data_IF_814888266703
#
_entry.id   IF_814888266703
#
_cell.length_a   1.000
_cell.length_b   1.000
_cell.length_c   1.000
_cell.angle_alpha   90.00
_cell.angle_beta   90.00
_cell.angle_gamma   90.00
#
_symmetry.space_group_name_H-M   'P 1'
#
loop_
_entity.id
_entity.type
_entity.pdbx_description
1 polymer ?
#
# COMPACT_ATOMS: atom_id res chain seq x y z
N UNK A 1 4.15 20.37 -12.84
CA UNK A 1 2.72 20.23 -12.53
C UNK A 1 1.92 19.61 -13.59
N UNK A 2 0.88 18.31 -13.49
CA UNK A 2 -0.14 18.34 -14.51
C UNK A 2 -1.30 19.48 -14.28
N UNK A 3 -1.33 19.86 -15.45
CA UNK A 3 -2.33 20.86 -15.71
C UNK A 3 -3.83 20.32 -15.03
N UNK A 4 -4.75 20.76 -14.01
CA UNK A 4 -5.39 20.31 -13.71
C UNK A 4 -6.76 19.76 -14.63
N UNK A 5 -6.52 20.77 -16.20
CA UNK A 5 -7.49 20.93 -17.27
C UNK A 5 -7.00 19.74 -18.24
N UNK A 6 -7.03 18.77 -18.74
CA UNK A 6 -7.28 18.49 -19.98
C UNK A 6 -8.08 17.64 -20.87
N UNK A 7 -8.22 17.91 -22.19
CA UNK A 7 -9.28 17.49 -23.17
C UNK A 7 -9.02 16.17 -23.45
N UNK A 8 -10.32 15.09 -23.67
CA UNK A 8 -10.39 14.48 -23.66
C UNK A 8 -11.24 13.52 -24.29
N UNK A 9 -10.90 13.21 -25.55
CA UNK A 9 -12.06 12.97 -26.66
C UNK A 9 -12.48 11.18 -26.46
N UNK A 10 -14.34 11.40 -26.72
CA UNK A 10 -15.12 9.87 -26.38
C UNK A 10 -16.11 10.53 -27.66
N UNK A 11 -16.01 9.37 -28.44
CA UNK A 11 -16.96 9.28 -29.82
C UNK A 11 -18.19 9.05 -28.92
N UNK A 12 -18.76 8.71 -28.04
CA UNK A 12 -20.23 9.40 -27.18
C UNK A 12 -20.35 10.70 -27.43
N UNK A 13 -19.36 11.78 -27.06
CA UNK A 13 -19.66 12.60 -26.91
C UNK A 13 -19.84 13.88 -27.98
N UNK A 14 -18.81 13.41 -29.02
CA UNK A 14 -18.76 14.15 -30.11
C UNK A 14 -20.20 13.87 -30.94
N UNK A 15 -20.51 12.47 -30.59
CA UNK A 15 -21.90 12.26 -31.54
C UNK A 15 -23.29 13.24 -30.84
N UNK A 16 -23.22 13.59 -29.62
CA UNK A 16 -23.87 13.92 -28.82
C UNK A 16 -23.63 15.78 -29.03
N UNK A 17 -22.38 16.43 -29.05
CA UNK A 17 -22.38 17.41 -29.92
C UNK A 17 -22.42 17.63 -31.63
N UNK A 18 -22.29 16.26 -32.14
CA UNK A 18 -23.04 16.48 -33.15
C UNK A 18 -24.09 17.02 -33.83
N UNK A 19 -24.85 16.08 -32.92
CA UNK A 19 -26.59 16.16 -33.08
C UNK A 19 -27.07 17.08 -32.29
N UNK A 20 -26.74 17.89 -31.25
CA UNK A 20 -27.15 19.13 -30.75
C UNK A 20 -26.48 20.28 -31.21
N UNK A 21 -25.68 20.37 -31.82
CA UNK A 21 -25.21 21.62 -32.35
C UNK A 21 -26.03 22.60 -33.23
N UNK A 22 -26.02 21.29 -34.33
CA UNK A 22 -26.98 22.44 -35.57
C UNK A 22 -28.27 22.91 -35.20
N UNK A 23 -29.24 22.12 -34.64
CA UNK A 23 -30.43 22.88 -33.63
C UNK A 23 -30.21 23.92 -32.55
N UNK A 24 -29.25 23.43 -31.87
CA UNK A 24 -29.06 24.81 -30.93
C UNK A 24 -28.40 26.39 -31.91
N UNK A 25 -27.98 26.40 -33.22
CA UNK A 25 -27.68 27.27 -33.98
C UNK A 25 -28.75 27.88 -34.54
N UNK A 26 -29.13 26.93 -35.23
CA UNK A 26 -30.37 27.49 -35.92
C UNK A 26 -31.88 27.92 -35.36
N UNK A 27 -32.14 27.66 -34.09
CA UNK A 27 -32.98 28.33 -33.13
C UNK A 27 -32.57 29.64 -33.10
N UNK A 28 -31.37 30.10 -32.61
CA UNK A 28 -31.16 31.43 -32.39
C UNK A 28 -30.90 32.14 -33.45
N UNK A 29 -30.54 31.65 -34.75
CA UNK A 29 -30.28 32.41 -35.67
C UNK A 29 -31.17 33.63 -36.42
N UNK A 30 -33.06 33.57 -35.94
CA UNK A 30 -33.38 34.89 -36.36
C UNK A 30 -33.67 36.08 -35.68
N UNK A 31 -32.93 35.41 -34.29
CA UNK A 31 -33.38 36.16 -33.31
C UNK A 31 -32.26 37.39 -33.15
N UNK A 32 -31.68 38.47 -32.67
CA UNK A 32 -30.50 39.30 -32.23
C UNK A 32 -29.97 39.06 -31.36
N UNK A 33 -30.19 38.10 -30.83
CA UNK A 33 -28.80 37.43 -30.16
C UNK A 33 -28.20 36.10 -29.97
N UNK A 34 -28.03 36.07 -31.48
CA UNK A 34 -26.99 35.00 -32.05
C UNK A 34 -25.93 34.36 -31.51
N UNK A 35 -25.41 35.31 -30.57
CA UNK A 35 -24.16 35.04 -29.67
C UNK A 35 -24.73 34.03 -28.56
N UNK A 36 -25.90 33.69 -28.18
CA UNK A 36 -26.33 33.00 -27.47
C UNK A 36 -26.23 31.70 -28.36
N UNK A 37 -26.52 31.27 -29.21
CA UNK A 37 -26.26 30.17 -29.82
C UNK A 37 -25.10 29.88 -30.10
N UNK A 38 -24.09 30.77 -30.64
CA UNK A 38 -22.35 30.10 -30.42
C UNK A 38 -22.23 29.77 -28.68
N UNK A 39 -22.79 30.36 -27.78
CA UNK A 39 -22.12 30.52 -26.38
C UNK A 39 -22.56 29.19 -25.68
N UNK A 40 -23.76 28.83 -25.75
CA UNK A 40 -24.34 27.26 -25.64
C UNK A 40 -23.76 26.24 -26.41
N UNK A 41 -23.40 26.56 -28.03
CA UNK A 41 -22.25 25.49 -28.61
C UNK A 41 -20.82 25.61 -27.72
N UNK A 42 -20.31 26.62 -27.42
CA UNK A 42 -18.84 26.59 -26.81
C UNK A 42 -19.26 26.01 -25.26
N UNK A 43 -20.27 26.25 -24.53
CA UNK A 43 -20.77 25.69 -23.08
C UNK A 43 -20.96 24.16 -23.62
N UNK A 44 -21.71 23.85 -24.12
CA UNK A 44 -21.64 22.36 -24.53
C UNK A 44 -20.37 21.34 -24.74
N UNK A 45 -19.27 22.10 -25.86
CA UNK A 45 -18.42 21.83 -26.15
C UNK A 45 -17.16 21.61 -24.75
N UNK A 46 -17.14 22.53 -24.19
CA UNK A 46 -16.67 22.70 -22.93
C UNK A 46 -17.10 21.57 -22.05
N UNK A 47 -18.70 21.46 -21.76
CA UNK A 47 -18.97 20.55 -20.56
C UNK A 47 -18.70 18.86 -21.30
N UNK A 48 -19.03 18.69 -22.52
CA UNK A 48 -18.64 17.65 -23.04
C UNK A 48 -17.04 17.06 -22.82
N UNK A 49 -16.01 18.04 -23.38
CA UNK A 49 -14.71 17.83 -23.66
C UNK A 49 -13.71 18.20 -22.52
N UNK A 50 -13.84 19.21 -22.02
CA UNK A 50 -13.21 19.53 -20.33
C UNK A 50 -12.96 18.58 -19.36
N UNK A 51 -12.25 17.67 -19.10
CA UNK A 51 -11.94 17.41 -17.94
C UNK A 51 -10.93 18.13 -16.83
N UNK A 52 -11.60 18.17 -15.53
CA UNK A 52 -11.15 19.33 -14.35
C UNK A 52 -10.82 17.64 -13.48
N UNK A 53 -9.55 18.02 -13.24
CA UNK A 53 -8.83 16.63 -12.01
C UNK A 53 -9.53 15.06 -12.90
N UNK A 54 -9.42 14.74 -13.88
CA UNK A 54 -9.27 13.67 -14.37
C UNK A 54 -10.82 13.26 -15.05
N UNK A 55 -11.93 13.94 -14.24
CA UNK A 55 -13.20 13.62 -14.64
C UNK A 55 -14.00 14.98 -15.43
N UNK A 56 -15.27 14.35 -16.19
CA UNK A 56 -15.87 15.36 -16.79
C UNK A 56 -16.55 15.83 -16.00
N UNK A 57 -17.26 17.10 -16.13
CA UNK A 57 -18.59 17.39 -15.49
C UNK A 57 -19.84 16.89 -15.47
N UNK A 58 -20.49 15.86 -16.58
CA UNK A 58 -21.45 14.87 -15.99
C UNK A 58 -21.01 14.01 -15.31
N UNK A 59 -19.53 13.39 -15.36
CA UNK A 59 -18.94 12.24 -14.18
C UNK A 59 -18.52 13.03 -12.74
N UNK A 60 -18.78 14.48 -12.60
CA UNK A 60 -18.75 14.66 -11.24
C UNK A 60 -20.06 15.23 -10.81
N UNK A 61 -21.02 15.50 -11.56
CA UNK A 61 -22.51 14.91 -11.42
C UNK A 61 -22.88 13.92 -10.98
N UNK A 62 -22.36 12.67 -11.42
CA UNK A 62 -22.66 11.41 -10.97
C UNK A 62 -22.27 11.11 -9.77
N UNK A 63 -21.11 11.91 -9.65
CA UNK A 63 -20.05 11.30 -8.32
C UNK A 63 -20.74 12.00 -7.44
N UNK A 64 -21.13 13.27 -6.92
CA UNK A 64 -22.02 14.22 -6.66
C UNK A 64 -23.48 13.36 -5.75
N UNK A 65 -24.13 12.89 -7.03
CA UNK A 65 -25.12 11.94 -6.73
C UNK A 65 -25.12 11.01 -5.76
N UNK A 66 -24.00 10.39 -6.15
CA UNK A 66 -23.77 8.90 -5.66
C UNK A 66 -22.83 8.67 -4.12
N UNK A 67 -21.99 10.09 -4.36
CA UNK A 67 -21.64 10.15 -2.74
C UNK A 67 -22.98 10.80 -1.83
N UNK A 68 -24.04 11.56 -2.67
CA UNK A 68 -24.96 12.16 -1.31
C UNK A 68 -25.83 11.21 -1.30
N UNK A 69 -26.03 10.09 -1.91
CA UNK A 69 -26.61 8.64 -1.63
C UNK A 69 -25.82 7.99 -0.33
N UNK A 70 -24.69 7.81 -0.66
CA UNK A 70 -23.54 6.69 0.03
C UNK A 70 -23.43 7.64 1.51
N UNK A 71 -23.37 8.61 1.48
CA UNK A 71 -22.74 9.26 2.73
C UNK A 71 -23.56 9.02 3.77
N UNK A 72 -24.95 8.39 4.04
CA UNK A 72 -26.09 8.50 4.67
C UNK A 72 -26.26 6.79 5.01
N UNK A 73 -25.60 5.65 4.52
CA UNK A 73 -25.58 4.82 4.32
C UNK A 73 -24.15 4.02 5.27
N UNK A 74 -24.14 3.09 6.00
CA UNK A 74 -23.02 2.46 6.95
C UNK A 74 -22.03 1.88 5.78
N UNK A 75 -20.60 1.88 5.95
CA UNK A 75 -20.09 0.88 5.06
C UNK A 75 -20.68 -0.33 5.00
N UNK A 76 -20.98 -1.24 3.81
CA UNK A 76 -21.35 -2.51 3.88
C UNK A 76 -20.07 -3.64 4.55
N UNK A 77 -20.43 -4.29 5.59
CA UNK A 77 -19.84 -5.05 6.36
C UNK A 77 -19.62 -6.24 5.48
N UNK A 78 -18.40 -6.79 5.28
CA UNK A 78 -18.30 -8.32 4.90
C UNK A 78 -18.74 -9.22 5.48
N UNK A 79 -19.20 -10.39 4.75
CA UNK A 79 -19.26 -11.61 5.45
C UNK A 79 -18.47 -11.88 6.23
N UNK A 80 -18.77 -12.72 7.50
CA UNK A 80 -17.43 -13.64 8.35
C UNK A 80 -17.06 -14.66 6.93
N UNK A 81 -15.55 -14.73 7.37
CA UNK A 81 -15.02 -15.66 6.72
C UNK A 81 -15.55 -16.94 6.76
N UNK A 82 -15.48 -18.07 6.07
CA UNK A 82 -15.35 -19.18 5.47
C UNK A 82 -14.35 -20.10 4.79
N UNK A 83 -13.75 -20.85 5.67
CA UNK A 83 -12.66 -21.76 5.64
C UNK A 83 -12.61 -23.09 4.67
N UNK A 84 -12.34 -22.79 3.03
CA UNK A 84 -12.64 -23.87 2.20
C UNK A 84 -11.88 -25.46 2.88
N UNK A 85 -12.18 -26.60 2.32
CA UNK A 85 -11.45 -27.46 2.07
C UNK A 85 -10.68 -27.67 0.87
N UNK A 86 -9.53 -27.25 0.65
CA UNK A 86 -8.23 -27.58 -0.58
C UNK A 86 -7.90 -29.30 -1.17
N UNK A 87 -7.24 -28.75 -1.42
CA UNK A 87 -6.62 -30.29 -2.32
C UNK A 87 -5.71 -30.78 -2.01
N UNK A 88 -4.91 -30.06 -1.37
CA UNK A 88 -3.34 -29.93 -0.42
C UNK A 88 -4.05 -30.41 0.81
N UNK A 89 -3.63 -31.52 1.73
CA UNK A 89 -3.73 -31.59 3.35
C UNK A 89 -2.75 -30.75 4.23
N UNK A 90 -3.70 -29.55 4.66
CA UNK A 90 -3.29 -29.22 5.66
C UNK A 90 -2.89 -27.28 5.04
N UNK A 91 -3.20 -26.77 3.49
CA UNK A 91 -3.78 -25.50 3.59
C UNK A 91 -5.30 -24.80 3.53
N UNK A 92 -5.53 -24.21 3.67
CA UNK A 92 -7.36 -23.72 4.51
C UNK A 92 -7.01 -22.41 3.87
N UNK A 93 -7.90 -22.01 2.49
CA UNK A 93 -8.13 -20.76 1.76
C UNK A 93 -9.27 -20.10 2.92
N UNK A 94 -8.96 -19.16 3.19
CA UNK A 94 -10.34 -18.13 3.75
C UNK A 94 -10.78 -17.38 2.59
N UNK A 95 -12.24 -17.68 1.74
CA UNK A 95 -12.94 -17.25 1.35
C UNK A 95 -14.39 -15.78 1.95
N UNK A 96 -14.58 -15.34 1.54
CA UNK A 96 -16.17 -13.97 2.39
C UNK A 96 -16.67 -13.41 1.45
N UNK A 97 -17.67 -13.28 0.93
CA UNK A 97 -18.61 -12.30 -0.18
C UNK A 97 -18.24 -10.65 0.29
N UNK A 98 -17.78 -9.75 -0.50
CA UNK A 98 -17.49 -8.57 -0.67
C UNK A 98 -18.22 -8.00 -1.03
N UNK A 99 -19.74 -7.97 -0.83
CA UNK A 99 -21.05 -7.16 -2.05
C UNK A 99 -21.14 -8.40 -2.63
N UNK A 100 -20.80 -7.90 -4.14
CA UNK A 100 -21.53 -8.99 -4.99
C UNK A 100 -20.11 -9.73 -5.32
N UNK A 101 -18.98 -9.74 -4.86
CA UNK A 101 -17.82 -10.97 -4.87
C UNK A 101 -17.43 -11.47 -4.39
N UNK A 102 -17.20 -13.06 -4.08
CA UNK A 102 -16.56 -14.01 -3.07
C UNK A 102 -15.18 -13.43 -3.72
N UNK A 103 -14.41 -13.53 -2.56
CA UNK A 103 -12.53 -12.79 -2.28
C UNK A 103 -12.38 -13.97 -1.35
N UNK A 104 -10.76 -14.97 -1.93
CA UNK A 104 -10.15 -15.08 -1.36
C UNK A 104 -8.81 -14.48 -0.79
N UNK A 105 -7.85 -14.35 0.02
CA UNK A 105 -6.90 -14.03 0.32
C UNK A 105 -5.91 -14.94 0.13
N UNK A 106 -4.62 -14.61 -0.55
CA UNK A 106 -2.87 -15.00 -0.37
C UNK A 106 -2.29 -13.89 -0.09
N UNK A 107 -1.62 -14.77 0.83
CA UNK A 107 -0.47 -13.55 1.90
C UNK A 107 1.07 -13.56 0.93
N UNK A 108 1.72 -12.63 0.89
CA UNK A 108 2.80 -12.86 0.42
C UNK A 108 4.05 -12.57 1.80
N UNK A 109 4.23 -13.53 1.51
CA UNK A 109 5.52 -13.61 2.99
C UNK A 109 7.14 -12.78 2.30
N UNK A 110 7.50 -11.81 2.71
CA UNK A 110 8.34 -11.59 2.52
C UNK A 110 10.15 -12.01 3.09
N UNK A 111 10.89 -12.17 2.01
CA UNK A 111 11.58 -12.70 2.26
C UNK A 111 12.81 -11.90 3.21
N UNK A 112 13.16 -12.87 4.31
CA UNK A 112 14.16 -12.41 5.68
C UNK A 112 15.48 -11.59 5.06
N UNK A 113 15.83 -10.53 5.59
CA UNK A 113 17.01 -10.08 5.49
C UNK A 113 17.32 -9.38 4.23
N UNK A 114 16.03 -9.28 3.22
CA UNK A 114 16.35 -8.73 1.90
C UNK A 114 16.63 -7.36 2.09
N UNK A 115 17.84 -6.49 1.33
CA UNK A 115 18.37 -5.02 1.70
C UNK A 115 17.45 -4.90 0.46
N UNK A 116 17.22 -3.42 1.33
CA UNK A 116 16.84 -2.07 0.11
C UNK A 116 17.33 -1.28 0.15
N UNK A 117 18.37 -0.84 -1.24
CA UNK A 117 18.87 0.75 -1.67
C UNK A 117 18.29 1.23 -2.34
N UNK A 118 18.31 2.55 -1.70
CA UNK A 118 17.29 3.67 -2.63
C UNK A 118 18.72 4.25 -3.35
N UNK A 119 18.53 4.39 -4.49
CA UNK A 119 19.57 5.02 -5.81
C UNK A 119 18.49 5.32 -6.57
N UNK A 120 18.70 6.98 -6.81
CA UNK A 120 18.51 8.33 -7.58
C UNK A 120 17.06 8.18 -7.31
N UNK A 121 16.71 7.74 -6.16
CA UNK A 121 14.74 8.05 -5.43
C UNK A 121 14.68 6.80 -5.53
N UNK A 122 14.79 5.79 -6.04
CA UNK A 122 13.60 4.80 -6.15
C UNK A 122 14.60 3.58 -4.99
N UNK A 123 13.37 2.67 -5.02
CA UNK A 123 13.43 1.66 -4.38
C UNK A 123 14.04 0.28 -4.83
N UNK A 124 15.56 0.05 -4.84
CA UNK A 124 15.84 -1.46 -5.38
C UNK A 124 15.94 -2.89 -4.18
N UNK A 125 15.19 -3.42 -4.62
CA UNK A 125 15.07 -5.14 -3.35
C UNK A 125 14.75 -5.77 -4.54
N UNK A 126 15.27 -7.25 -4.21
CA UNK A 126 14.89 -8.49 -5.19
C UNK A 126 13.74 -8.99 -4.73
N UNK A 127 12.89 -8.65 -3.58
CA UNK A 127 11.96 -9.14 -2.90
C UNK A 127 10.90 -7.97 -3.49
N UNK A 128 10.29 -8.58 -4.38
CA UNK A 128 9.02 -7.69 -5.50
C UNK A 128 8.19 -9.15 -6.26
N UNK A 129 7.06 -8.22 -5.85
CA UNK A 129 6.19 -9.03 -7.43
C UNK A 129 6.04 -8.29 -8.33
N UNK A 130 6.06 -9.01 -9.59
CA UNK A 130 5.94 -8.45 -10.96
C UNK A 130 4.28 -8.76 -11.26
N UNK A 131 3.94 -7.83 -11.43
CA UNK A 131 2.70 -7.31 -11.99
C UNK A 131 2.11 -8.38 -12.71
N UNK A 132 3.07 -7.84 -13.82
CA UNK A 132 2.49 -8.89 -15.22
C UNK A 132 3.01 -10.26 -15.25
N UNK A 133 3.85 -10.73 -14.46
CA UNK A 133 3.47 -12.56 -14.45
C UNK A 133 2.20 -12.50 -12.96
N UNK A 134 1.58 -11.70 -12.78
CA UNK A 134 0.53 -12.14 -12.27
C UNK A 134 -0.22 -11.63 -13.19
N UNK A 135 -0.27 -11.04 -14.07
CA UNK A 135 -1.78 -11.13 -15.25
C UNK A 135 -1.58 -12.26 -16.18
N UNK A 136 -0.20 -12.81 -16.14
CA UNK A 136 0.30 -13.95 -17.31
C UNK A 136 -0.85 -14.96 -16.13
N UNK A 137 -0.41 -15.73 -15.27
CA UNK A 137 -0.80 -16.64 -14.07
C UNK A 137 -1.96 -16.59 -14.38
N UNK A 138 -3.04 -15.20 -14.31
CA UNK A 138 -4.19 -15.26 -14.11
C UNK A 138 -5.05 -15.63 -15.63
N UNK A 139 -4.73 -15.21 -16.61
CA UNK A 139 -4.73 -15.63 -18.13
C UNK A 139 -4.93 -16.85 -17.92
N UNK A 140 -3.41 -17.72 -17.88
CA UNK A 140 -3.53 -18.95 -17.94
C UNK A 140 -4.24 -20.18 -17.05
N UNK A 141 -4.80 -19.88 -15.71
CA UNK A 141 -5.58 -20.44 -14.96
C UNK A 141 -6.40 -20.16 -14.48
N UNK A 142 -7.20 -18.88 -14.96
CA UNK A 142 -8.31 -18.28 -13.95
C UNK A 142 -8.72 -17.13 -15.03
N UNK A 143 -8.90 -16.83 -15.97
CA UNK A 143 -9.01 -15.68 -16.80
C UNK A 143 -10.24 -14.83 -17.00
N UNK A 144 -11.14 -15.56 -16.01
CA UNK A 144 -12.79 -14.75 -15.26
C UNK A 144 -12.38 -14.37 -13.94
N UNK A 145 -11.00 -14.29 -13.65
CA UNK A 145 -11.03 -13.96 -12.26
C UNK A 145 -10.24 -12.01 -12.04
N UNK A 146 -10.39 -11.32 -10.95
CA UNK A 146 -9.35 -10.56 -10.93
C UNK A 146 -8.64 -10.45 -9.66
N UNK A 147 -7.41 -9.89 -9.86
CA UNK A 147 -6.70 -9.92 -8.62
C UNK A 147 -6.16 -8.52 -8.43
N UNK A 148 -6.18 -8.20 -6.77
CA UNK A 148 -6.45 -6.36 -6.30
C UNK A 148 -5.13 -7.45 -5.49
N UNK A 149 -4.00 -6.61 -5.56
CA UNK A 149 -2.68 -6.73 -5.59
C UNK A 149 -2.54 -5.73 -3.73
N UNK A 150 -2.50 -5.78 -2.51
CA UNK A 150 -2.69 -4.67 -1.66
C UNK A 150 -1.77 -4.90 -0.75
N UNK A 151 -0.85 -3.56 -0.45
CA UNK A 151 -0.03 -3.37 0.55
C UNK A 151 -0.29 -2.49 1.02
N UNK A 152 -0.18 -2.83 2.83
CA UNK A 152 -0.67 -1.86 3.46
C UNK A 152 0.67 -1.35 5.12
N UNK A 153 1.23 -0.25 5.08
CA UNK A 153 1.99 -0.65 6.17
C UNK A 153 2.11 1.08 6.44
N UNK A 154 3.21 1.46 7.17
CA UNK A 154 3.84 2.65 7.91
C UNK A 154 5.07 2.95 7.49
N UNK A 155 5.43 4.28 6.82
CA UNK A 155 6.93 4.44 6.82
C UNK A 155 7.52 4.98 7.65
N UNK A 156 7.47 5.24 9.34
CA UNK A 156 7.81 5.43 10.41
C UNK A 156 6.36 5.11 11.32
N UNK A 157 6.69 4.43 12.38
CA UNK A 157 5.84 3.80 13.77
C UNK A 157 5.72 5.12 14.51
N UNK A 158 4.67 4.37 15.21
CA UNK A 158 3.83 5.19 16.62
C UNK A 158 4.30 5.01 18.18
N UNK A 159 5.51 3.85 18.20
CA UNK A 159 5.70 3.86 19.10
C UNK A 159 6.71 4.54 20.19
N UNK A 160 8.13 5.38 19.36
CA UNK A 160 8.71 6.09 19.40
C UNK A 160 7.87 7.43 20.06
N UNK A 161 9.13 8.55 21.05
CA UNK A 161 8.41 10.02 21.36
C UNK A 161 8.06 10.60 19.53
N UNK A 162 7.05 11.36 19.81
CA UNK A 162 7.46 12.26 18.52
C UNK A 162 8.68 13.10 18.11
N UNK A 163 9.47 13.58 18.51
CA UNK A 163 10.75 13.89 18.58
C UNK A 163 11.74 12.81 17.67
N UNK A 164 11.69 11.66 17.93
CA UNK A 164 12.46 10.34 17.59
C UNK A 164 11.76 10.36 16.60
N UNK A 165 10.41 10.01 15.90
CA UNK A 165 10.13 9.96 14.23
C UNK A 165 9.96 11.57 13.66
N UNK A 166 9.72 12.50 14.26
CA UNK A 166 10.25 13.41 13.37
C UNK A 166 11.48 13.45 13.09
N UNK A 167 12.33 13.26 13.92
CA UNK A 167 14.40 12.99 13.33
C UNK A 167 14.42 12.46 12.37
N UNK A 168 13.75 10.90 12.82
CA UNK A 168 13.69 9.95 11.70
C UNK A 168 13.02 10.13 9.82
N UNK A 169 11.64 11.02 10.22
CA UNK A 169 11.35 11.16 8.91
C UNK A 169 12.26 12.13 8.29
N UNK A 170 12.87 13.41 9.04
CA UNK A 170 14.06 14.41 8.58
C UNK A 170 15.10 13.49 7.83
N UNK A 171 15.66 12.44 8.30
CA UNK A 171 17.15 11.66 8.11
C UNK A 171 16.57 10.43 6.81
N UNK A 172 14.97 10.20 6.91
CA UNK A 172 15.08 9.55 5.85
C UNK A 172 14.22 10.01 4.76
N UNK A 173 13.95 11.20 4.78
CA UNK A 173 13.76 12.03 3.33
C UNK A 173 12.24 11.82 2.98
N UNK A 174 12.80 11.82 1.68
CA UNK A 174 11.52 11.20 0.85
C UNK A 174 12.07 9.62 -0.02
N UNK A 175 12.58 9.13 0.61
CA UNK A 175 12.85 7.52 0.39
C UNK A 175 11.56 6.68 0.55
N UNK A 176 12.05 6.17 -0.48
CA UNK A 176 10.40 5.04 -1.07
C UNK A 176 10.92 3.51 0.23
N UNK A 177 11.07 3.68 1.10
CA UNK A 177 11.46 2.61 2.06
C UNK A 177 10.58 2.65 3.53
N UNK A 178 9.51 2.22 3.31
CA UNK A 178 8.59 1.78 4.45
C UNK A 178 9.34 1.08 5.71
N UNK A 179 9.46 1.39 6.92
CA UNK A 179 9.86 0.69 8.02
C UNK A 179 8.64 -0.44 8.16
N UNK A 180 7.52 -0.68 8.00
CA UNK A 180 6.89 -2.27 7.59
C UNK A 180 5.47 -1.84 6.76
N UNK A 181 5.87 -3.06 5.72
CA UNK A 181 4.98 -2.98 4.85
C UNK A 181 4.25 -4.75 4.77
N UNK A 182 2.87 -4.71 4.69
CA UNK A 182 2.70 -6.03 4.05
C UNK A 182 2.02 -6.29 2.85
N UNK A 183 1.81 -7.45 2.00
CA UNK A 183 1.27 -7.55 0.72
C UNK A 183 0.37 -9.04 1.01
N UNK A 184 -0.66 -8.26 0.23
CA UNK A 184 -2.09 -9.64 0.14
C UNK A 184 -1.93 -9.52 -1.77
N UNK A 185 -2.71 -10.50 -2.23
CA UNK A 185 -3.32 -11.14 -3.62
C UNK A 185 -5.04 -11.09 -2.86
N UNK A 186 -5.68 -10.03 -3.28
CA UNK A 186 -6.91 -10.59 -2.99
C UNK A 186 -7.65 -11.42 -4.28
N UNK A 187 -7.81 -12.79 -4.73
CA UNK A 187 -8.65 -13.07 -6.14
C UNK A 187 -9.78 -12.86 -5.70
N UNK A 188 -10.60 -12.40 -7.22
CA UNK A 188 -12.15 -11.52 -6.88
C UNK A 188 -12.85 -12.60 -7.57
N UNK A 189 -13.67 -13.06 -7.48
CA UNK A 189 -15.05 -14.10 -8.21
C UNK A 189 -15.99 -12.90 -8.56
N UNK A 190 -16.21 -12.80 -10.02
CA UNK A 190 -17.57 -12.21 -9.66
C UNK A 190 -18.49 -13.19 -10.45
N UNK A 191 -19.60 -13.40 -9.68
CA UNK A 191 -20.70 -15.32 -9.73
C UNK A 191 -21.28 -14.89 -11.56
N UNK A 192 -21.43 -13.67 -12.16
CA UNK A 192 -21.86 -13.92 -13.78
C UNK A 192 -20.94 -14.02 -14.31
N UNK A 193 -19.66 -13.70 -14.13
CA UNK A 193 -18.16 -13.91 -15.08
C UNK A 193 -17.79 -15.30 -14.69
N UNK A 194 -17.84 -15.58 -13.23
CA UNK A 194 -17.03 -17.19 -12.94
C UNK A 194 -17.88 -18.28 -13.19
N UNK A 195 -19.32 -17.94 -13.54
CA UNK A 195 -19.94 -18.70 -13.67
C UNK A 195 -20.07 -20.41 -14.57
N UNK A 196 -19.39 -20.41 -15.52
CA UNK A 196 -19.08 -21.59 -16.74
C UNK A 196 -18.30 -22.28 -15.94
N UNK A 197 -16.89 -21.38 -15.27
CA UNK A 197 -16.15 -22.36 -14.63
C UNK A 197 -16.15 -23.16 -13.57
N UNK A 198 -17.26 -22.25 -12.61
CA UNK A 198 -17.55 -22.47 -11.52
C UNK A 198 -18.83 -23.86 -11.12
N UNK A 199 -19.44 -23.93 -12.50
CA UNK A 199 -20.25 -25.08 -12.56
C UNK A 199 -19.58 -26.18 -12.90
N UNK A 200 -18.57 -26.20 -13.62
CA UNK A 200 -17.85 -27.46 -13.75
C UNK A 200 -17.45 -27.99 -12.78
N UNK A 201 -17.66 -27.24 -11.03
CA UNK A 201 -16.77 -27.59 -9.93
C UNK A 201 -17.66 -28.20 -9.12
N UNK A 202 -19.38 -27.11 -9.16
CA UNK A 202 -20.38 -27.47 -7.98
C UNK A 202 -21.44 -26.58 -8.55
N UNK A 203 -22.62 -26.98 -7.73
CA UNK A 203 -23.77 -26.13 -8.15
C UNK A 203 -23.60 -25.15 -7.49
N UNK A 204 -23.95 -23.66 -7.80
CA UNK A 204 -24.46 -22.91 -6.84
C UNK A 204 -23.20 -21.76 -6.21
N UNK A 205 -23.42 -21.42 -5.00
CA UNK A 205 -22.42 -20.67 -4.44
C UNK A 205 -21.04 -21.62 -3.92
N UNK A 206 -21.14 -22.77 -3.95
CA UNK A 206 -20.44 -24.06 -3.92
C UNK A 206 -19.14 -24.15 -4.69
N UNK A 207 -19.89 -24.00 -5.42
CA UNK A 207 -19.33 -24.18 -7.34
C UNK A 207 -18.01 -23.22 -7.58
N UNK A 208 -18.81 -22.09 -6.80
CA UNK A 208 -18.01 -20.62 -6.95
C UNK A 208 -16.72 -20.25 -6.24
N UNK A 209 -17.07 -20.78 -4.91
CA UNK A 209 -15.98 -21.21 -3.81
C UNK A 209 -15.29 -22.32 -4.13
N UNK A 210 -14.89 -23.29 -4.49
CA UNK A 210 -14.61 -24.57 -4.74
C UNK A 210 -13.73 -23.72 -6.19
N UNK A 211 -14.13 -23.10 -6.94
CA UNK A 211 -13.56 -22.59 -8.08
C UNK A 211 -12.30 -21.42 -7.33
N UNK A 212 -12.65 -20.90 -6.56
CA UNK A 212 -11.90 -19.75 -6.01
C UNK A 212 -10.67 -20.07 -5.48
N UNK A 213 -10.95 -21.12 -4.19
CA UNK A 213 -10.29 -22.00 -3.55
C UNK A 213 -9.19 -22.38 -4.56
N UNK A 214 -9.41 -22.89 -5.51
CA UNK A 214 -8.34 -23.96 -6.34
C UNK A 214 -7.79 -23.08 -7.29
N UNK A 215 -8.33 -22.06 -7.53
CA UNK A 215 -7.81 -20.72 -8.24
C UNK A 215 -6.46 -20.29 -7.46
N UNK A 216 -7.05 -19.94 -5.76
CA UNK A 216 -5.67 -19.60 -5.12
C UNK A 216 -4.62 -19.72 -4.84
N UNK A 217 -4.85 -21.25 -4.40
CA UNK A 217 -3.89 -22.73 -4.65
C UNK A 217 -3.02 -22.56 -5.67
N UNK A 218 -3.60 -22.61 -6.51
CA UNK A 218 -2.52 -22.52 -8.02
C UNK A 218 -1.88 -21.33 -8.46
N UNK A 219 -2.51 -19.78 -7.82
CA UNK A 219 -1.74 -18.54 -8.08
C UNK A 219 -0.69 -18.81 -7.09
N UNK A 220 -0.71 -18.98 -6.01
CA UNK A 220 -0.08 -19.26 -4.59
C UNK A 220 1.55 -20.21 -4.83
N UNK A 221 1.02 -21.60 -5.45
CA UNK A 221 1.99 -22.58 -6.01
C UNK A 221 3.14 -21.63 -7.50
N UNK A 222 2.38 -21.06 -8.20
CA UNK A 222 2.89 -20.90 -9.41
C UNK A 222 3.78 -19.61 -9.07
N UNK A 223 3.28 -18.59 -7.89
CA UNK A 223 4.17 -17.36 -7.36
C UNK A 223 5.31 -17.95 -6.78
N UNK A 224 5.10 -19.24 -6.11
CA UNK A 224 6.26 -19.60 -5.32
C UNK A 224 7.27 -20.36 -6.30
N UNK A 225 6.53 -20.83 -7.45
CA UNK A 225 7.53 -21.44 -8.18
C UNK A 225 8.89 -20.08 -8.89
N UNK A 226 7.92 -19.64 -9.16
CA UNK A 226 8.87 -17.98 -9.74
C UNK A 226 9.63 -17.21 -8.38
N UNK A 227 9.53 -17.69 -7.28
CA UNK A 227 10.57 -16.98 -6.12
C UNK A 227 9.85 -16.08 -5.36
N UNK A 228 8.36 -15.73 -5.25
CA UNK A 228 7.51 -14.96 -4.76
C UNK A 228 7.11 -16.25 -3.73
N UNK A 229 7.11 -15.91 -2.59
CA UNK A 229 6.56 -16.55 -1.70
C UNK A 229 5.32 -16.30 -1.33
N UNK A 230 4.22 -17.34 -1.68
CA UNK A 230 3.02 -17.14 -1.38
C UNK A 230 2.31 -17.69 -0.60
N UNK A 231 1.04 -17.35 0.45
CA UNK A 231 0.54 -18.22 1.44
C UNK A 231 -0.85 -18.49 1.06
N UNK A 232 -1.54 -19.32 0.86
CA UNK A 232 -3.01 -18.99 0.82
C UNK A 232 -3.51 -19.06 2.26
N UNK A 233 -4.48 -17.36 2.10
CA UNK A 233 -4.54 -17.33 4.11
C UNK A 233 -5.61 -17.57 4.57
N UNK A 234 -5.45 -18.47 5.86
CA UNK A 234 -7.02 -19.28 6.74
C UNK A 234 -7.59 -18.01 7.11
N UNK A 235 -7.33 -16.83 7.61
CA UNK A 235 -8.12 -15.31 7.70
C UNK A 235 -7.92 -13.99 6.98
N UNK A 236 -8.92 -13.57 7.04
CA UNK A 236 -8.47 -12.11 6.48
C UNK A 236 -8.16 -10.96 7.40
N UNK A 237 -8.50 -11.59 9.52
CA UNK A 237 -7.88 -11.19 10.13
C UNK A 237 -6.72 -10.05 10.41
N UNK A 238 -5.26 -10.65 9.52
CA UNK A 238 -4.17 -9.85 9.26
C UNK A 238 -4.31 -8.50 8.16
N UNK A 239 -5.22 -9.01 7.33
CA UNK A 239 -5.35 -8.24 6.12
C UNK A 239 -6.58 -6.68 7.15
N UNK A 240 -7.36 -7.10 7.60
CA UNK A 240 -8.76 -6.57 8.10
C UNK A 240 -7.70 -5.02 9.13
N UNK A 241 -6.74 -5.95 10.14
CA UNK A 241 -6.44 -5.10 10.96
C UNK A 241 -5.24 -4.15 10.18
N UNK A 242 -4.61 -4.13 9.12
CA UNK A 242 -3.51 -3.38 8.62
C UNK A 242 -4.94 -2.76 7.38
N UNK A 243 -5.73 -2.88 7.19
CA UNK A 243 -6.25 -1.72 6.40
C UNK A 243 -7.00 -1.13 7.08
N UNK A 244 -7.30 -1.28 8.63
CA UNK A 244 -8.03 -0.14 9.37
C UNK A 244 -7.64 0.74 9.37
N UNK A 245 -8.73 1.78 8.82
CA UNK A 245 -8.50 3.47 9.48
C UNK A 245 -9.28 4.19 10.38
N UNK A 246 -10.22 3.08 11.30
CA UNK A 246 -10.94 3.87 12.23
C UNK A 246 -11.93 4.40 11.70
N UNK A 247 -12.99 3.87 10.34
CA UNK A 247 -13.46 4.48 9.64
C UNK A 247 -14.58 5.19 10.74
N UNK A 248 -14.72 6.67 10.35
CA UNK A 248 -15.93 7.28 11.14
C UNK A 248 -17.22 7.82 10.37
N UNK A 249 -16.64 8.89 9.41
CA UNK A 249 -17.39 9.19 7.76
C UNK A 249 -16.14 9.66 7.15
N UNK A 250 -17.60 9.16 5.78
CA UNK A 250 -16.44 9.98 4.68
C UNK A 250 -16.97 11.59 4.21
N UNK A 251 -15.85 12.69 3.54
CA UNK A 251 -16.47 13.61 3.63
C UNK A 251 -15.96 13.80 1.96
N UNK A 252 -16.03 14.71 1.31
CA UNK A 252 -16.25 14.62 -0.32
C UNK A 252 -14.63 14.82 -0.60
N UNK A 253 -13.70 15.35 0.22
CA UNK A 253 -12.38 14.99 -0.19
C UNK A 253 -11.29 13.83 0.76
N UNK A 254 -12.16 13.62 2.24
CA UNK A 254 -10.87 12.57 2.90
C UNK A 254 -12.35 11.90 3.52
N UNK A 255 -11.61 10.52 4.23
CA UNK A 255 -12.47 10.10 5.32
C UNK A 255 -11.80 10.66 6.54
N UNK A 256 -12.94 11.21 7.67
CA UNK A 256 -12.58 11.10 9.34
C UNK A 256 -12.77 9.63 9.71
N UNK A 257 -11.70 9.18 10.05
CA UNK A 257 -11.50 7.99 11.31
C UNK A 257 -11.56 8.66 12.90
N UNK A 258 -11.60 7.72 13.29
CA UNK A 258 -11.55 7.82 15.20
C UNK A 258 -10.34 9.15 15.50
N UNK A 259 -9.35 9.01 15.48
CA UNK A 259 -8.09 9.87 15.38
C UNK A 259 -7.04 10.12 14.26
N UNK A 260 -7.81 9.62 13.40
CA UNK A 260 -6.99 10.04 11.89
C UNK A 260 -7.58 10.72 10.99
N UNK A 261 -7.10 11.48 9.67
CA UNK A 261 -7.95 11.60 8.26
C UNK A 261 -7.06 10.65 7.19
N UNK A 262 -8.12 10.08 6.70
CA UNK A 262 -7.66 9.07 5.21
C UNK A 262 -7.98 9.96 3.91
N UNK A 263 -6.84 9.97 3.36
CA UNK A 263 -7.59 10.76 1.70
C UNK A 263 -6.69 9.77 0.70
N UNK A 264 -8.15 9.57 0.48
CA UNK A 264 -8.04 8.20 -1.47
C UNK A 264 -7.08 9.52 -2.49
N UNK A 265 -6.31 8.76 -3.34
CA UNK A 265 -5.48 9.49 -4.25
C UNK A 265 -5.23 8.56 -5.35
N UNK A 266 -5.32 8.77 -6.33
CA UNK A 266 -3.97 8.99 -7.66
C UNK A 266 -3.21 9.52 -7.84
N UNK A 267 -1.58 7.87 -8.07
CA UNK A 267 -0.59 8.51 -8.25
C UNK A 267 0.59 7.68 -9.30
N UNK A 268 -0.05 8.50 -10.16
CA UNK A 268 0.65 7.27 -11.70
C UNK A 268 2.44 7.84 -11.61
N UNK A 269 3.20 6.67 -10.92
CA UNK A 269 4.62 6.71 -10.61
C UNK A 269 4.87 5.09 -9.65
N UNK A 270 4.18 4.30 -9.51
CA UNK A 270 4.75 3.23 -9.45
C UNK A 270 4.62 3.55 -7.27
N UNK A 271 5.34 2.35 -6.85
CA UNK A 271 5.33 2.22 -5.16
C UNK A 271 6.21 2.93 -5.00
N UNK A 272 7.59 3.59 -5.50
CA UNK A 272 8.38 4.35 -5.20
C UNK A 272 7.55 5.68 -5.05
N UNK A 273 6.65 6.57 -5.72
CA UNK A 273 5.99 7.35 -5.73
C UNK A 273 5.26 7.45 -4.22
N UNK A 274 4.21 6.51 -4.49
CA UNK A 274 3.33 6.15 -3.24
C UNK A 274 4.36 5.34 -2.11
N UNK A 275 5.14 5.03 -2.01
CA UNK A 275 5.73 5.36 -0.37
C UNK A 275 6.51 6.01 0.11
N UNK A 276 7.05 7.06 -1.08
CA UNK A 276 8.23 8.16 -0.84
C UNK A 276 6.98 9.49 0.12
N UNK A 277 5.72 9.13 -0.23
CA UNK A 277 5.01 10.25 0.45
C UNK A 277 5.26 9.74 1.77
N UNK A 278 4.89 11.46 2.60
CA UNK A 278 4.73 11.35 4.18
C UNK A 278 3.38 10.86 4.36
N UNK A 279 3.13 9.90 5.15
CA UNK A 279 1.67 9.65 5.88
C UNK A 279 2.41 8.99 7.32
N UNK A 280 1.21 8.47 8.12
CA UNK A 280 1.32 8.18 9.32
C UNK A 280 1.09 6.49 8.91
N UNK A 281 0.11 6.25 7.44
CA UNK A 281 -0.35 5.05 7.11
C UNK A 281 -0.77 4.65 6.07
N UNK A 282 -0.01 4.21 5.05
CA UNK A 282 -0.40 3.80 3.42
C UNK A 282 -0.82 2.51 3.25
N UNK A 283 -2.11 2.76 2.11
CA UNK A 283 -2.53 1.59 1.73
C UNK A 283 -3.04 1.90 0.08
N UNK A 284 -1.77 0.88 -0.51
CA UNK A 284 -1.87 0.87 -2.07
C UNK A 284 -3.06 -0.59 -2.44
N UNK A 285 -3.72 -0.17 -3.44
CA UNK A 285 -4.84 -1.55 -3.94
C UNK A 285 -3.88 -0.92 -5.43
N UNK A 286 -3.72 -1.94 -6.16
CA UNK A 286 -3.26 -2.30 -7.80
C UNK A 286 -4.20 -3.73 -8.12
N UNK A 287 -5.41 -3.35 -9.07
CA UNK A 287 -6.01 -4.45 -9.17
C UNK A 287 -5.37 -4.99 -11.48
N UNK A 288 -5.49 -6.01 -10.97
CA UNK A 288 -5.22 -6.85 -12.45
C UNK A 288 -6.10 -7.90 -12.64
N UNK A 289 -6.35 -7.61 -14.23
CA UNK A 289 -7.86 -8.39 -14.75
C UNK A 289 -7.29 -8.63 -16.03
N UNK A 290 -7.01 -9.84 -16.57
CA UNK A 290 -6.17 -10.37 -17.81
C UNK A 290 -7.18 -9.79 -18.96
N UNK A 291 -6.12 -8.97 -19.76
CA UNK A 291 -6.22 -8.32 -21.06
C UNK A 291 -7.11 -6.81 -20.87
N UNK A 292 -6.96 -6.00 -19.65
CA UNK A 292 -7.31 -5.17 -18.79
C UNK A 292 -5.95 -4.02 -18.81
N UNK A 293 -6.20 -2.73 -19.34
CA UNK A 293 -4.92 -2.06 -18.23
C UNK A 293 -5.36 -2.56 -16.73
N UNK A 294 -4.42 -1.86 -16.28
CA UNK A 294 -4.29 -2.32 -14.63
C UNK A 294 -4.50 -0.94 -13.86
N UNK A 295 -5.04 -0.83 -13.12
CA UNK A 295 -5.76 0.16 -12.17
C UNK A 295 -5.25 0.21 -10.94
N UNK A 296 -4.81 1.33 -10.23
CA UNK A 296 -3.99 1.65 -9.18
C UNK A 296 -5.10 2.90 -8.06
N UNK A 297 -4.72 2.97 -6.67
CA UNK A 297 -5.33 3.46 -6.00
C UNK A 297 -4.47 3.84 -4.84
N UNK A 298 -4.26 5.10 -4.24
CA UNK A 298 -3.23 5.18 -2.71
C UNK A 298 -4.01 5.74 -2.06
N UNK A 299 -4.23 5.00 -0.51
CA UNK A 299 -5.11 5.82 0.17
C UNK A 299 -3.70 6.30 1.33
N UNK A 300 -3.65 7.84 1.99
CA UNK A 300 -2.65 8.17 2.77
C UNK A 300 -3.46 8.59 4.13
N UNK A 301 -2.87 8.24 5.32
CA UNK A 301 -3.66 8.47 6.49
C UNK A 301 -3.15 9.23 7.13
N UNK A 302 -3.09 10.42 7.89
CA UNK A 302 -2.44 11.07 8.64
C UNK A 302 -3.24 11.80 9.74
N UNK A 303 -2.38 11.98 10.87
CA UNK A 303 -2.92 12.53 12.37
C UNK A 303 -3.18 13.91 12.21
N UNK A 304 -2.90 14.92 11.00
CA UNK A 304 -3.41 16.09 10.46
C UNK A 304 -4.35 15.76 9.21
N UNK A 305 -5.20 17.12 8.84
CA UNK A 305 -5.86 17.03 7.63
C UNK A 305 -5.36 17.29 6.59
N UNK A 306 -5.79 15.79 5.73
CA UNK A 306 -4.39 15.25 4.65
C UNK A 306 -4.00 16.12 3.39
N UNK A 307 -3.05 16.70 2.71
CA UNK A 307 -2.48 17.29 1.77
C UNK A 307 -2.16 16.87 0.86
N UNK A 308 -2.04 17.25 -0.28
CA UNK A 308 -2.33 16.35 -1.53
C UNK A 308 -0.59 16.30 -2.01
N UNK A 309 -0.05 15.05 -1.49
CA UNK A 309 1.72 15.71 -2.57
C UNK A 309 2.12 15.35 -3.53
N UNK A 310 3.37 15.72 -3.65
CA UNK A 310 4.09 15.36 -5.05
C UNK A 310 3.49 14.64 -6.36
N UNK A 311 3.04 14.91 -7.19
CA UNK A 311 2.58 13.56 -7.58
C UNK A 311 1.29 12.83 -7.56
N UNK A 312 0.38 13.29 -6.54
CA UNK A 312 -0.41 12.46 -6.80
C UNK A 312 -1.75 13.47 -6.67
N UNK A 313 -3.21 12.99 -7.41
CA UNK A 313 -4.55 13.44 -7.67
C UNK A 313 -5.45 12.76 -6.80
N UNK A 314 -6.20 13.81 -6.09
CA UNK A 314 -6.97 13.26 -5.26
C UNK A 314 -8.16 12.96 -5.72
N UNK A 315 -8.70 11.55 -5.23
CA UNK A 315 -10.15 11.30 -5.50
C UNK A 315 -11.42 12.07 -5.03
N UNK A 316 -11.84 12.96 -5.26
CA UNK A 316 -12.56 13.33 -5.01
C UNK A 316 -14.69 13.14 -5.15
N UNK A 317 -15.33 13.12 -4.12
CA UNK A 317 -16.55 12.02 -3.35
C UNK A 317 -16.37 10.64 -3.92
N UNK A 318 -15.15 9.73 -3.79
CA UNK A 318 -14.89 8.76 -4.47
C UNK A 318 -13.53 7.66 -2.90
N UNK A 319 -13.84 8.49 -1.69
CA UNK A 319 -12.94 8.24 -0.84
C UNK A 319 -13.67 6.76 -0.36
N UNK A 320 -14.59 6.75 0.22
CA UNK A 320 -15.02 5.06 0.88
C UNK A 320 -14.92 3.91 -0.61
N UNK A 321 -15.27 4.38 -1.87
CA UNK A 321 -14.76 3.21 -3.11
C UNK A 321 -13.68 3.27 -3.12
N UNK A 322 -12.63 3.99 -2.70
CA UNK A 322 -11.50 3.44 -3.00
C UNK A 322 -10.54 2.96 -1.65
N UNK A 323 -11.10 3.13 -0.72
CA UNK A 323 -10.89 2.10 0.59
C UNK A 323 -11.05 0.72 0.27
N UNK A 324 -12.80 0.42 -0.39
CA UNK A 324 -13.00 -1.29 -0.79
C UNK A 324 -12.25 -1.12 -2.34
N UNK A 325 -11.50 -0.71 -2.66
CA UNK A 325 -11.05 -1.26 -4.28
C UNK A 325 -11.89 -1.15 -5.13
N UNK A 326 -12.70 0.27 -5.39
CA UNK A 326 -13.94 0.24 -6.32
C UNK A 326 -13.89 1.38 -7.19
N UNK A 327 -13.04 2.49 -6.91
CA UNK A 327 -12.41 3.42 -7.41
C UNK A 327 -11.03 3.69 -7.76
N UNK A 328 -10.78 2.42 -8.69
CA UNK A 328 -9.37 2.51 -9.41
C UNK A 328 -9.39 3.13 -10.42
N UNK A 329 -7.90 3.71 -10.38
CA UNK A 329 -7.63 4.48 -12.05
C UNK A 329 -6.35 3.99 -12.88
N UNK A 330 -6.91 3.55 -14.17
CA UNK A 330 -6.21 3.26 -14.43
C UNK A 330 -4.45 3.27 -15.07
N UNK A 331 -3.71 2.46 -14.81
CA UNK A 331 -1.92 2.48 -14.22
C UNK A 331 -1.37 2.01 -15.47
N UNK A 332 0.34 1.56 -14.85
CA UNK A 332 0.89 0.32 -15.45
C UNK A 332 1.30 -0.21 -14.92
N UNK A 333 1.94 -1.57 -15.63
CA UNK A 333 2.11 -2.93 -14.75
C UNK A 333 3.48 -2.23 -14.14
N UNK A 334 4.15 -2.72 -12.88
CA UNK A 334 5.25 -2.50 -12.01
C UNK A 334 5.47 -3.33 -11.39
N UNK A 335 6.43 -3.39 -10.67
CA UNK A 335 6.89 -4.64 -9.58
C UNK A 335 6.72 -3.83 -8.25
N UNK A 336 5.95 -4.93 -7.33
CA UNK A 336 5.66 -4.41 -6.54
C UNK A 336 6.67 -4.91 -5.04
N UNK A 337 7.49 -4.31 -4.62
CA UNK A 337 8.01 -4.82 -3.27
C UNK A 337 6.82 -5.63 -1.98
N UNK A 338 7.73 -6.69 -1.33
CA UNK A 338 6.83 -7.32 -1.08
C UNK A 338 6.21 -7.01 0.59
N UNK A 339 7.82 -7.19 0.97
CA UNK A 339 8.13 -7.03 2.32
C UNK A 339 8.18 -5.27 2.54
N UNK A 340 8.29 -4.96 4.21
CA UNK A 340 8.94 -3.90 4.41
C UNK A 340 10.86 -4.08 4.09
N UNK A 341 10.99 -2.37 3.84
CA UNK A 341 12.65 -1.85 3.67
C UNK A 341 13.08 -1.97 5.25
N UNK A 342 12.17 -1.47 6.30
CA UNK A 342 12.71 -1.99 7.45
C UNK A 342 13.91 -0.50 8.02
N UNK A 343 14.86 -0.64 8.78
CA UNK A 343 15.07 0.08 9.11
C UNK A 343 16.82 0.51 8.25
N UNK A 344 16.81 2.10 8.27
CA UNK A 344 18.15 2.69 8.14
C UNK A 344 19.64 1.83 8.85
N UNK A 345 20.17 1.18 7.98
CA UNK A 345 21.21 0.49 8.75
C UNK A 345 22.79 1.10 8.16
N UNK A 346 23.25 1.76 6.88
CA UNK A 346 23.95 2.71 6.67
C UNK A 346 23.36 3.04 5.16
N UNK A 347 24.34 3.29 4.44
CA UNK A 347 24.86 3.71 3.29
C UNK A 347 26.17 3.36 2.21
N UNK A 348 25.87 2.49 0.88
CA UNK A 348 26.88 2.19 -0.33
C UNK A 348 28.23 2.82 -0.65
N UNK A 349 29.54 2.66 -0.81
CA UNK A 349 30.13 3.51 -0.97
C UNK A 349 30.18 4.64 -1.92
N UNK A 350 28.55 4.47 -2.86
CA UNK A 350 28.37 5.54 -3.73
C UNK A 350 27.34 6.29 -2.94
N UNK A 351 27.24 6.52 -1.38
CA UNK A 351 26.54 7.12 -0.95
C UNK A 351 24.26 6.78 -0.76
N UNK A 352 24.51 5.86 -1.62
CA UNK A 352 22.82 5.15 -1.70
C UNK A 352 22.71 4.78 -0.53
N UNK A 353 21.39 5.04 0.27
CA UNK A 353 21.01 4.69 1.33
C UNK A 353 20.85 2.95 1.93
N UNK A 354 20.71 2.08 2.57
CA UNK A 354 20.65 0.54 2.86
C UNK A 354 19.77 0.67 3.90
N UNK A 355 18.86 0.09 3.91
CA UNK A 355 17.48 -0.49 4.58
C UNK A 355 17.61 -1.94 4.61
N UNK A 356 17.44 -2.37 5.60
CA UNK A 356 17.11 -3.40 6.92
C UNK A 356 16.31 -3.51 6.91
N UNK A 357 14.76 -4.89 6.83
CA UNK A 357 14.07 -5.49 7.65
C UNK A 357 14.40 -6.39 8.82
N UNK A 358 13.92 -5.84 9.68
CA UNK A 358 14.16 -7.08 11.08
C UNK A 358 12.64 -7.47 11.58
N UNK A 359 11.29 -7.30 11.30
CA UNK A 359 10.20 -7.35 10.82
C UNK A 359 9.53 -8.48 10.71
N UNK A 360 10.61 -9.69 10.04
CA UNK A 360 10.21 -10.96 9.33
C UNK A 360 10.42 -12.45 10.47
N UNK A 361 11.43 -12.46 10.98
CA UNK A 361 12.23 -13.49 11.93
C UNK A 361 12.97 -12.99 13.01
N UNK A 362 12.63 -13.73 14.35
CA UNK A 362 13.51 -13.46 15.07
C UNK A 362 15.08 -13.95 14.64
N UNK A 363 15.64 -12.92 15.41
CA UNK A 363 17.22 -12.65 15.48
C UNK A 363 18.12 -12.02 16.65
N UNK A 364 18.79 -12.55 16.65
CA UNK A 364 19.81 -11.77 17.78
C UNK A 364 20.79 -10.90 17.22
N UNK A 365 20.40 -9.72 17.56
CA UNK A 365 22.10 -8.87 16.56
C UNK A 365 22.93 -8.37 17.53
N UNK A 366 24.20 -8.68 16.84
CA UNK A 366 25.59 -8.18 17.85
C UNK A 366 25.46 -6.99 17.18
N UNK A 367 25.94 -5.30 17.77
CA UNK A 367 26.31 -4.52 17.48
C UNK A 367 27.47 -4.16 18.11
N UNK A 368 28.33 -3.34 17.02
CA UNK A 368 29.40 -3.26 17.19
C UNK A 368 30.43 -2.44 18.38
N UNK A 369 29.29 -1.07 18.65
CA UNK A 369 30.08 -0.10 18.91
C UNK A 369 28.45 0.62 19.89
N UNK A 370 29.39 1.38 20.93
CA UNK A 370 27.79 2.52 21.39
C UNK A 370 27.03 3.10 20.19
N UNK A 371 27.71 3.80 19.39
CA UNK A 371 27.33 4.34 18.23
C UNK A 371 25.77 3.88 17.43
N UNK A 372 26.45 2.28 17.32
CA UNK A 372 25.69 1.61 16.33
C UNK A 372 24.31 1.48 17.32
N UNK A 373 24.83 1.11 18.31
CA UNK A 373 23.65 0.40 19.34
C UNK A 373 23.00 1.63 19.74
N UNK A 374 22.91 3.05 19.52
CA UNK A 374 21.85 4.31 19.99
C UNK A 374 21.89 4.14 18.45
N UNK A 375 22.19 4.35 16.94
CA UNK A 375 20.85 4.84 16.17
C UNK A 375 20.64 3.64 15.57
N UNK A 376 20.68 2.10 16.21
CA UNK A 376 19.96 0.97 15.70
C UNK A 376 18.65 1.32 16.64
N UNK A 377 18.89 1.42 17.83
CA UNK A 377 17.89 0.90 18.65
C UNK A 377 16.78 2.62 18.55
N UNK A 378 17.13 4.10 18.26
CA UNK A 378 16.40 5.49 17.73
C UNK A 378 15.78 5.02 16.84
N UNK A 379 16.38 4.56 15.63
CA UNK A 379 15.73 4.36 14.23
C UNK A 379 14.83 3.19 13.96
N UNK A 380 15.01 2.03 15.26
CA UNK A 380 14.45 0.76 15.14
C UNK A 380 12.69 1.61 16.03
N UNK A 381 13.31 2.07 17.02
CA UNK A 381 11.61 2.34 17.72
C UNK A 381 11.10 3.62 16.59
N UNK A 382 11.61 4.59 15.82
CA UNK A 382 11.13 5.05 14.91
C UNK A 382 10.22 4.25 13.75
N UNK A 383 11.13 3.42 13.60
CA UNK A 383 10.39 2.57 12.12
C UNK A 383 9.03 1.70 13.35
N UNK A 384 8.67 1.88 14.49
CA UNK A 384 7.14 1.24 15.12
C UNK A 384 8.01 -0.13 15.83
N UNK A 385 9.40 -0.40 16.34
CA UNK A 385 9.29 -1.58 17.07
C UNK A 385 9.04 -0.86 18.52
N UNK A 386 8.82 -1.73 19.38
CA UNK A 386 9.04 -1.85 20.54
C UNK A 386 9.95 -2.03 21.58
N UNK A 387 11.04 -1.02 21.81
CA UNK A 387 11.97 -1.08 22.05
C UNK A 387 11.92 -1.70 23.61
N UNK A 388 12.88 -2.09 24.35
CA UNK A 388 12.88 -2.68 25.48
C UNK A 388 14.50 -2.73 26.07
N UNK A 389 15.34 -1.73 26.66
CA UNK A 389 16.36 -1.92 27.04
C UNK A 389 16.79 -1.91 28.74
N UNK A 390 17.88 -2.52 29.16
CA UNK A 390 18.36 -2.75 30.46
C UNK A 390 17.90 -1.44 31.12
N UNK A 391 18.03 -1.76 32.92
CA UNK A 391 17.65 -0.82 33.56
C UNK A 391 18.84 -0.02 33.54
N UNK A 392 19.93 0.00 33.10
CA UNK A 392 21.49 1.06 33.35
C UNK A 392 21.20 1.89 32.29
N UNK A 393 20.52 1.96 31.12
CA UNK A 393 19.92 2.78 30.44
C UNK A 393 18.41 3.55 30.37
N UNK A 394 17.98 3.76 31.64
CA UNK A 394 16.74 4.60 31.77
C UNK A 394 16.64 5.58 31.22
N UNK A 395 17.60 6.69 31.31
CA UNK A 395 17.74 8.10 30.98
C UNK A 395 17.90 7.81 29.05
N UNK A 396 18.21 7.48 28.51
CA UNK A 396 18.17 6.84 27.35
C UNK A 396 16.74 5.93 26.82
N UNK A 397 16.34 5.18 27.98
CA UNK A 397 15.03 5.05 27.46
C UNK A 397 13.54 5.79 27.46
N UNK A 398 14.17 7.16 29.08
CA UNK A 398 12.54 7.88 28.21
C UNK A 398 13.04 8.97 27.09
N UNK A 399 13.90 9.00 26.55
CA UNK A 399 14.27 9.63 25.45
C UNK A 399 13.65 9.63 24.35
N UNK A 400 14.00 8.42 24.02
CA UNK A 400 13.70 7.36 22.67
C UNK A 400 12.26 6.49 23.06
N UNK A 401 11.56 7.13 23.99
CA UNK A 401 10.28 6.60 24.21
C UNK A 401 10.02 4.96 24.11
N UNK A 402 11.60 3.85 24.96
CA UNK A 402 11.46 2.64 25.05
C UNK A 402 11.20 2.46 26.55
N UNK A 403 10.72 0.78 26.82
CA UNK A 403 10.55 0.45 27.60
C UNK A 403 12.21 0.18 28.70
N UNK A 404 12.18 -0.17 30.01
CA UNK A 404 13.01 -0.64 30.29
C UNK A 404 12.62 -2.04 30.85
N UNK A 405 13.54 -2.72 30.65
CA UNK A 405 13.69 -4.49 31.61
C UNK A 405 14.76 -5.49 31.52
N UNK A 406 14.27 -6.67 31.69
CA UNK A 406 15.54 -7.54 31.65
C UNK A 406 16.22 -8.01 30.78
N UNK A 407 15.25 -8.29 29.56
CA UNK A 407 15.60 -8.52 28.26
C UNK A 407 15.71 -7.39 27.14
N UNK A 408 16.84 -6.79 26.98
CA UNK A 408 16.73 -6.01 25.44
C UNK A 408 16.44 -6.20 24.56
N UNK A 409 15.97 -5.97 24.12
CA UNK A 409 15.20 -6.61 22.54
C UNK A 409 14.13 -5.07 21.91
N UNK A 410 13.64 -5.60 20.87
CA UNK A 410 12.83 -4.69 19.74
C UNK A 410 11.63 -5.96 19.34
N UNK A 411 10.83 -5.34 19.79
CA UNK A 411 9.45 -6.26 19.55
C UNK A 411 8.30 -5.97 18.52
N UNK A 412 8.73 -6.23 17.60
CA UNK A 412 7.79 -6.24 15.77
C UNK A 412 6.73 -6.52 15.95
N UNK A 413 5.25 -6.52 15.03
CA UNK A 413 4.54 -7.17 14.75
C UNK A 413 4.71 -8.52 14.98
N UNK A 414 5.31 -9.26 14.15
CA UNK A 414 5.60 -10.56 13.95
C UNK A 414 7.02 -11.23 14.14
N UNK A 415 7.89 -10.63 14.92
CA UNK A 415 8.89 -10.89 15.30
C UNK A 415 9.76 -9.92 16.26
N UNK A 416 11.23 -10.65 16.94
CA UNK A 416 11.93 -10.42 18.13
C UNK A 416 13.54 -9.74 17.39
N UNK A 417 13.61 -8.75 17.61
CA UNK A 417 15.16 -8.42 17.58
C UNK A 417 15.49 -8.50 18.89
N UNK A 418 16.24 -9.24 19.48
CA UNK A 418 17.26 -9.50 20.60
C UNK A 418 18.60 -8.55 20.68
N UNK A 419 18.62 -7.67 22.04
CA UNK A 419 20.05 -6.56 21.54
C UNK A 419 21.41 -7.41 22.23
N UNK A 420 21.12 -8.55 21.61
CA UNK A 420 22.37 -9.28 22.42
C UNK A 420 22.49 -10.82 22.03
N UNK A 421 23.46 -11.66 22.33
CA UNK A 421 23.31 -13.02 22.38
C UNK A 421 21.75 -13.43 23.00
N UNK A 422 21.36 -14.42 22.09
CA UNK A 422 20.33 -15.07 21.95
C UNK A 422 20.36 -16.82 21.44
N UNK A 423 20.11 -17.89 22.15
CA UNK A 423 19.99 -19.40 21.52
C UNK A 423 18.63 -19.57 20.76
N UNK A 424 19.10 -20.13 20.18
CA UNK A 424 18.47 -20.72 19.10
C UNK A 424 17.56 -19.98 17.91
N UNK A 425 18.04 -18.92 18.04
CA UNK A 425 17.71 -17.89 16.70
C UNK A 425 18.51 -16.97 15.72
N UNK A 426 18.59 -16.67 14.58
CA UNK A 426 19.64 -16.27 13.53
C UNK A 426 20.38 -15.41 14.17
N UNK A 427 21.48 -14.96 13.92
CA UNK A 427 22.22 -14.02 14.36
C UNK A 427 22.95 -12.83 13.30
N UNK A 428 22.55 -11.57 13.49
CA UNK A 428 22.78 -10.37 13.08
C UNK A 428 24.19 -9.82 13.22
N UNK A 429 24.94 -9.57 12.29
CA UNK A 429 26.01 -8.31 12.49
C UNK A 429 26.00 -6.78 12.29
N UNK A 430 25.85 -5.79 12.79
CA UNK A 430 25.59 -4.47 12.31
C UNK A 430 26.55 -3.80 12.97
N UNK A 431 27.70 -3.33 12.15
CA UNK A 431 29.16 -2.76 12.26
C UNK A 431 28.95 -1.11 11.93
N UNK A 432 29.78 -0.77 12.10
CA UNK A 432 29.75 0.98 11.46
C UNK A 432 30.33 0.63 9.72
N UNK A 433 30.67 -0.50 9.23
CA UNK A 433 31.20 -0.92 8.44
C UNK A 433 30.86 -1.79 7.30
N UNK A 434 30.24 -2.39 7.88
CA UNK A 434 29.37 -4.24 7.32
C UNK A 434 27.99 -4.20 8.12
N UNK A 435 27.25 -5.02 7.31
CA UNK A 435 26.29 -5.81 8.01
C UNK A 435 26.64 -7.71 7.46
N UNK A 436 26.65 -8.58 8.22
CA UNK A 436 26.21 -9.57 8.33
C UNK A 436 24.98 -10.42 8.69
N UNK A 437 24.32 -10.99 7.84
CA UNK A 437 22.98 -11.58 7.94
C UNK A 437 23.51 -12.80 7.68
N UNK A 438 22.22 -14.38 8.11
CA UNK A 438 22.49 -15.34 7.38
C UNK A 438 22.51 -15.73 5.69
N UNK A 439 21.68 -14.72 5.77
CA UNK A 439 21.17 -14.43 3.70
C UNK A 439 22.77 -14.16 3.22
N UNK A 440 23.30 -12.98 3.85
CA UNK A 440 24.27 -12.43 3.04
C UNK A 440 25.50 -12.23 4.25
N UNK A 441 26.50 -12.98 3.97
CA UNK A 441 27.59 -13.12 4.37
C UNK A 441 28.13 -12.46 5.00
N UNK A 442 28.64 -11.29 4.19
CA UNK A 442 29.33 -9.86 4.20
C UNK A 442 28.57 -8.84 3.61
N UNK A 443 27.73 -7.65 4.05
CA UNK A 443 27.41 -6.36 3.05
C UNK A 443 27.83 -5.32 3.66
N UNK A 444 29.14 -5.02 3.04
CA UNK A 444 30.10 -3.99 2.86
C UNK A 444 28.33 -2.25 3.35
N UNK A 445 28.82 -1.65 3.97
CA UNK A 445 28.03 -0.43 4.51
C UNK A 445 28.90 0.51 4.67
N UNK A 446 28.49 1.79 4.87
CA UNK A 446 29.08 3.14 5.34
C UNK A 446 28.32 3.81 6.60
N UNK A 447 28.59 3.78 7.68
CA UNK A 447 27.49 4.78 8.74
C UNK A 447 27.03 5.79 8.33
N UNK A 448 25.83 6.03 8.30
CA UNK A 448 25.06 7.19 8.09
C UNK A 448 25.01 7.96 9.37
N UNK A 449 25.63 8.99 9.93
CA UNK A 449 25.59 10.18 11.03
C UNK A 449 25.05 11.46 10.73
N UNK A 450 23.82 11.39 11.23
CA UNK A 450 23.18 12.92 11.42
C UNK A 450 23.57 13.51 12.56
N UNK A 451 23.86 14.74 12.57
CA UNK A 451 24.89 15.44 14.08
C UNK A 451 23.59 15.22 15.07
N UNK A 452 22.00 15.31 14.34
CA UNK A 452 20.90 15.21 15.26
C UNK A 452 20.92 13.67 16.47
N UNK A 453 21.30 12.79 15.74
CA UNK A 453 21.07 11.35 16.17
C UNK A 453 22.41 11.18 17.34
N UNK A 454 23.27 11.95 17.94
CA UNK A 454 24.55 12.27 18.30
C UNK A 454 24.10 12.71 19.96
N UNK A 455 22.51 13.45 20.08
CA UNK A 455 22.19 13.55 21.07
C UNK A 455 21.91 12.57 22.37
N UNK A 456 21.31 11.52 21.34
CA UNK A 456 21.15 10.35 22.28
C UNK A 456 22.06 9.37 22.96
N UNK A 457 23.80 9.76 22.03
CA UNK A 457 24.37 9.05 22.90
C UNK A 457 25.00 9.35 23.91
N UNK A 458 24.65 10.74 23.86
CA UNK A 458 25.04 11.39 25.67
C UNK A 458 24.69 10.73 27.05
N UNK A 459 23.14 10.39 26.58
CA UNK A 459 22.43 9.61 27.35
C UNK A 459 22.71 8.24 27.43
N UNK A 460 23.85 7.82 27.21
CA UNK A 460 24.61 6.62 27.23
C UNK A 460 25.13 6.23 28.75
N UNK A 461 25.09 5.32 30.02
CA UNK A 461 26.00 5.41 31.13
C UNK A 461 27.18 5.66 30.20
N UNK A 462 28.38 5.90 30.93
CA UNK A 462 29.67 6.17 31.06
C UNK A 462 30.02 4.55 31.08
#
# INVERSE_FOLDING_TARGET
>A
MSSPIRLKFSTGHTLVLAVLAPPAIMLFWPTPHRWIGFALLAAGVIIAFVTFYGRRLTGWVATLFAWLRRRRKPPDVPSEPEVGATVKPGDHVAVRWRRNKLIAVIELKPRPFTPTVIVGGQAHTDDVLDTRLLEELLEVHCPDLEADVVSAGSRVGHTASPDVVNLYQQVIGAHPAPASRRTWIMLRADPELTRKSAQRRDEGVAGIARYLVASATRIADNLASHGVDAECGRSFDDYDHAIDIGFVREKWSMIKGRDSYTAAYTAPGGPDLWWSARADHTITRFRIRPGMAPQATVLLTTAGKPKTPRGFSRLFGGQRPALTGQNLVADRHCQIPIGSAGVLVGETVNKCPVYLPFDDVDVSLNLGDAQTFTQFVVRAAAAGGQVTVGPHFEEFARLVGAQVGSVAKVAWPTATTYLGPHSGVDKVILRHNMVSTPRHRELPIRRVSPPEESRFQLALPK
#
